data_IF_596663321979
#
_entry.id   IF_596663321979
#
_cell.length_a   1.000
_cell.length_b   1.000
_cell.length_c   1.000
_cell.angle_alpha   90.00
_cell.angle_beta   90.00
_cell.angle_gamma   90.00
#
_symmetry.space_group_name_H-M   'P 1'
#
loop_
_entity.id
_entity.type
_entity.pdbx_description
1 polymer ?
#
# COMPACT_ATOMS: atom_id res chain seq x y z
N UNK A 1 -1.29 15.48 4.69
CA UNK A 1 -1.65 13.95 4.07
C UNK A 1 -2.46 12.88 4.80
N UNK A 2 -3.15 12.25 4.55
CA UNK A 2 -3.93 11.03 5.36
C UNK A 2 -3.12 10.19 5.42
N UNK A 3 -2.94 8.96 6.52
CA UNK A 3 -2.95 7.88 6.44
C UNK A 3 -3.73 6.82 5.89
N UNK A 4 -3.59 5.98 4.68
CA UNK A 4 -4.27 5.14 4.21
C UNK A 4 -3.72 3.86 3.95
N UNK A 5 -3.30 3.03 5.05
CA UNK A 5 -2.44 2.02 5.28
C UNK A 5 -3.48 0.92 4.31
N UNK A 6 -2.89 0.31 3.11
CA UNK A 6 -3.99 -0.99 2.64
C UNK A 6 -3.48 -2.17 2.99
N UNK A 7 -2.38 -2.60 3.59
CA UNK A 7 -1.58 -3.77 3.94
C UNK A 7 -1.15 -4.09 4.92
N UNK A 8 -0.94 -4.43 5.32
CA UNK A 8 -0.36 -5.31 7.22
C UNK A 8 0.51 -6.44 7.30
N UNK A 9 1.61 -6.13 7.67
CA UNK A 9 2.72 -7.20 7.58
C UNK A 9 2.42 -7.88 8.74
N UNK A 10 2.47 -9.77 8.98
CA UNK A 10 1.92 -10.30 9.79
C UNK A 10 3.22 -11.17 10.10
N UNK A 11 3.36 -11.20 11.71
CA UNK A 11 4.50 -12.09 12.17
C UNK A 11 4.73 -13.40 11.02
N UNK A 12 3.70 -14.45 11.21
CA UNK A 12 3.82 -15.74 10.73
C UNK A 12 3.19 -15.69 9.40
N UNK A 13 2.64 -14.54 8.86
CA UNK A 13 1.83 -14.41 7.44
C UNK A 13 0.90 -15.48 7.28
N UNK A 14 -0.35 -15.34 8.89
CA UNK A 14 -1.39 -15.81 9.00
C UNK A 14 -2.39 -14.71 9.36
N UNK A 15 -3.34 -14.70 9.45
CA UNK A 15 -4.44 -13.65 9.12
C UNK A 15 -4.88 -12.44 8.64
N UNK A 16 -5.47 -11.64 8.67
CA UNK A 16 -5.82 -10.22 7.80
C UNK A 16 -4.70 -9.54 7.01
N UNK A 17 -4.17 -9.59 5.65
CA UNK A 17 -3.22 -9.52 5.52
C UNK A 17 -3.74 -7.73 4.79
N UNK A 18 -4.84 -6.94 5.58
CA UNK A 18 -5.45 -5.85 4.53
C UNK A 18 -6.23 -5.86 3.13
N UNK A 19 -6.64 -4.48 3.24
CA UNK A 19 -7.63 -4.74 2.13
C UNK A 19 -7.35 -4.90 0.63
N UNK A 20 -6.01 -4.52 0.41
CA UNK A 20 -5.00 -5.12 -0.65
C UNK A 20 -5.20 -6.76 -0.83
N UNK A 21 -5.27 -7.46 0.14
CA UNK A 21 -5.18 -8.93 -0.28
C UNK A 21 -7.25 -9.35 -0.38
N UNK A 22 -7.86 -8.37 0.60
CA UNK A 22 -9.06 -9.13 1.01
C UNK A 22 -10.31 -8.18 0.96
N UNK A 23 -10.31 -7.28 0.10
CA UNK A 23 -11.46 -6.33 0.58
C UNK A 23 -12.89 -6.19 1.05
N UNK A 24 -13.20 -7.85 1.00
CA UNK A 24 -14.27 -7.96 2.06
C UNK A 24 -13.79 -9.40 2.47
N UNK A 25 -14.26 -9.35 3.92
CA UNK A 25 -13.45 -10.25 5.09
C UNK A 25 -14.39 -11.65 4.90
N UNK A 26 -15.53 -11.30 4.32
CA UNK A 26 -16.49 -12.57 4.70
C UNK A 26 -16.48 -13.14 3.13
N UNK A 27 -15.05 -12.38 1.99
CA UNK A 27 -14.88 -13.45 0.68
C UNK A 27 -13.47 -14.19 0.93
N UNK A 28 -13.57 -14.71 -0.45
CA UNK A 28 -12.08 -15.28 -0.32
C UNK A 28 -11.07 -14.35 -0.83
N UNK A 29 -9.86 -14.29 -0.68
CA UNK A 29 -8.43 -13.01 -0.95
C UNK A 29 -8.62 -13.23 -2.15
N UNK A 30 -8.32 -12.00 -2.78
CA UNK A 30 -8.30 -12.03 -4.47
C UNK A 30 -7.62 -10.42 -4.59
N UNK A 31 -6.40 -10.69 -5.01
CA UNK A 31 -5.67 -9.26 -5.59
C UNK A 31 -6.15 -8.85 -6.61
N UNK A 32 -6.70 -9.31 -7.78
CA UNK A 32 -7.58 -8.12 -8.26
C UNK A 32 -8.51 -6.73 -7.89
N UNK A 33 -9.50 -7.93 -6.59
CA UNK A 33 -10.25 -7.28 -6.18
C UNK A 33 -9.72 -6.23 -5.46
N UNK A 34 -9.02 -6.18 -4.48
CA UNK A 34 -8.12 -5.67 -3.49
C UNK A 34 -7.30 -4.85 -4.24
N UNK A 35 -6.36 -4.40 -5.05
CA UNK A 35 -5.88 -3.50 -6.05
C UNK A 35 -7.31 -2.28 -6.04
N UNK A 36 -8.30 -2.83 -7.03
CA UNK A 36 -9.55 -2.21 -7.32
C UNK A 36 -9.68 -1.33 -6.51
N UNK A 37 -9.74 -1.64 -5.19
CA UNK A 37 -10.79 -1.49 -3.84
C UNK A 37 -9.58 -0.37 -3.37
N UNK A 38 -8.65 -0.65 -3.53
CA UNK A 38 -7.27 0.51 -3.13
C UNK A 38 -7.35 1.49 -3.97
N UNK A 39 -7.31 1.49 -5.17
CA UNK A 39 -7.13 2.45 -5.78
C UNK A 39 -8.64 3.72 -5.86
N UNK A 40 -9.84 3.13 -5.66
CA UNK A 40 -11.01 3.46 -5.28
C UNK A 40 -11.02 4.46 -3.80
N UNK A 41 -10.41 3.79 -3.09
CA UNK A 41 -10.30 4.35 -1.45
C UNK A 41 -9.08 5.55 -1.61
N UNK A 42 -7.95 5.19 -2.36
CA UNK A 42 -6.82 6.48 -2.21
C UNK A 42 -7.79 7.86 -3.36
N UNK A 43 -8.67 7.13 -4.01
CA UNK A 43 -9.21 8.29 -5.51
C UNK A 43 -10.28 8.82 -4.45
N UNK A 44 -11.30 8.09 -3.71
CA UNK A 44 -12.03 8.88 -2.46
C UNK A 44 -11.32 9.77 -1.79
N UNK A 45 -10.86 9.48 -0.85
CA UNK A 45 -9.68 10.56 -0.07
C UNK A 45 -8.94 11.54 -1.29
N UNK A 46 -8.34 11.36 -2.30
CA UNK A 46 -8.29 12.50 -2.78
C UNK A 46 -9.51 13.74 -3.39
N UNK A 47 -10.19 13.12 -3.77
CA UNK A 47 -11.23 13.56 -4.27
C UNK A 47 -12.34 14.12 -3.56
N UNK A 48 -13.09 13.54 -2.39
CA UNK A 48 -13.92 13.69 -1.89
C UNK A 48 -13.00 14.62 -0.73
N UNK A 49 -11.93 15.11 -0.45
CA UNK A 49 -11.04 15.71 0.82
C UNK A 49 -10.56 17.07 0.62
N UNK A 50 -9.86 16.86 -0.90
CA UNK A 50 -8.72 17.40 -1.32
C UNK A 50 -7.63 17.19 -0.85
N UNK A 51 -7.23 16.14 0.36
CA UNK A 51 -6.24 15.20 1.05
C UNK A 51 -5.16 14.28 0.61
N UNK A 52 -4.02 14.41 0.08
CA UNK A 52 -3.47 13.45 0.06
C UNK A 52 -2.97 11.81 0.45
N UNK A 53 -2.90 10.97 0.14
CA UNK A 53 -2.83 10.35 1.18
C UNK A 53 -1.66 9.46 0.77
N UNK A 54 -0.41 8.29 1.81
CA UNK A 54 -0.11 8.16 2.13
C UNK A 54 0.37 6.23 2.42
N UNK A 55 0.85 5.71 2.12
CA UNK A 55 0.73 4.01 2.01
C UNK A 55 1.92 3.04 2.50
N UNK A 56 1.73 2.43 2.90
CA UNK A 56 3.00 1.53 3.47
C UNK A 56 3.39 0.62 1.78
N UNK A 57 4.43 0.30 1.47
CA UNK A 57 4.96 -0.51 0.51
C UNK A 57 5.34 -1.88 1.12
N UNK A 58 4.82 -2.50 1.77
CA UNK A 58 4.75 -4.00 1.97
C UNK A 58 5.19 -4.79 0.68
N UNK A 59 4.53 -5.10 -0.46
CA UNK A 59 4.79 -5.50 -1.40
C UNK A 59 5.43 -4.30 -2.90
N UNK A 60 6.61 -4.68 -2.80
CA UNK A 60 7.52 -3.81 -4.07
C UNK A 60 6.81 -3.81 -5.25
N UNK A 61 6.06 -5.05 -5.37
CA UNK A 61 5.64 -5.59 -6.98
C UNK A 61 4.59 -4.83 -7.14
N UNK A 62 3.86 -4.64 -6.06
CA UNK A 62 2.17 -4.03 -6.01
C UNK A 62 2.27 -2.44 -6.25
N UNK A 63 3.55 -1.85 -6.11
CA UNK A 63 3.49 -0.33 -6.00
C UNK A 63 3.10 0.40 -7.55
N UNK A 64 3.62 -0.35 -8.53
CA UNK A 64 2.99 0.38 -10.23
C UNK A 64 1.65 0.31 -10.12
N UNK A 65 1.10 -0.53 -9.57
CA UNK A 65 -0.81 -0.38 -9.47
C UNK A 65 -1.37 0.71 -8.80
N UNK A 66 -0.70 1.44 -8.22
CA UNK A 66 -1.28 2.53 -6.89
C UNK A 66 -0.15 3.75 -6.63
N UNK A 67 0.91 4.02 -7.55
CA UNK A 67 2.07 4.91 -6.83
C UNK A 67 1.23 6.31 -7.84
N UNK A 68 0.50 6.27 -8.41
CA UNK A 68 -0.12 7.30 -9.29
C UNK A 68 -1.33 8.33 -8.62
N UNK A 69 -1.28 7.59 -7.41
CA UNK A 69 -2.53 7.80 -6.09
C UNK A 69 -2.17 7.99 -4.77
N UNK A 70 -0.64 8.32 -4.58
CA UNK A 70 -0.18 7.99 -3.18
C UNK A 70 0.84 9.04 -3.60
N UNK A 71 1.32 9.65 -2.09
CA UNK A 71 2.03 10.90 -2.47
C UNK A 71 3.45 11.28 -1.47
N UNK A 72 3.15 9.85 -0.25
CA UNK A 72 4.48 9.36 0.28
C UNK A 72 4.24 8.29 0.82
N UNK A 73 5.54 7.16 0.55
CA UNK A 73 5.13 5.52 0.43
C UNK A 73 6.03 5.38 2.15
N UNK A 74 5.63 4.38 3.19
CA UNK A 74 6.89 4.31 3.91
C UNK A 74 6.62 2.88 3.95
N UNK A 75 7.91 2.54 3.98
CA UNK A 75 8.43 1.22 4.17
C UNK A 75 8.70 0.79 5.91
N UNK A 76 8.07 -0.33 6.07
CA UNK A 76 8.20 -0.61 7.46
C UNK A 76 9.23 -1.51 7.90
N UNK A 77 9.46 -0.92 9.47
CA UNK A 77 10.26 -1.38 10.43
C UNK A 77 11.13 -2.93 10.24
N UNK A 78 10.13 -4.17 9.14
CA UNK A 78 10.18 -4.96 9.45
C UNK A 78 10.86 -5.39 7.93
N UNK A 79 11.11 -4.44 6.89
CA UNK A 79 11.79 -4.54 5.35
C UNK A 79 12.13 -3.13 5.15
N UNK A 80 12.78 -2.44 6.41
CA UNK A 80 13.76 -1.22 5.92
C UNK A 80 15.54 -1.62 5.69
N UNK A 81 15.27 -3.14 6.14
CA UNK A 81 16.80 -3.86 5.30
C UNK A 81 16.78 -4.65 4.44
N UNK A 82 15.37 -4.77 3.91
CA UNK A 82 15.41 -5.90 2.91
C UNK A 82 15.85 -5.23 1.15
N UNK A 83 16.64 -5.87 0.61
CA UNK A 83 16.98 -5.07 -0.79
C UNK A 83 16.11 -4.68 -1.82
N UNK A 84 14.74 -5.49 -1.31
CA UNK A 84 13.81 -5.21 -2.85
C UNK A 84 13.53 -4.28 -2.48
N UNK A 85 13.06 -3.44 -1.42
CA UNK A 85 12.32 -2.45 -0.75
C UNK A 85 13.33 -1.07 -0.97
N UNK A 86 14.39 -1.59 -0.65
CA UNK A 86 15.57 -0.28 -0.86
C UNK A 86 16.07 -0.25 -2.51
N UNK A 87 15.98 -0.85 -3.17
CA UNK A 87 16.15 -0.75 -4.89
C UNK A 87 15.11 -0.03 -5.54
N UNK A 88 13.75 -0.53 -4.98
CA UNK A 88 12.40 0.35 -4.98
C UNK A 88 12.37 1.42 -4.81
N UNK A 89 12.76 2.34 -3.44
CA UNK A 89 12.65 2.84 -2.94
C UNK A 89 13.91 4.31 -3.70
N UNK A 90 14.70 3.74 -3.66
CA UNK A 90 15.96 4.85 -4.91
C UNK A 90 15.53 4.27 -6.55
N UNK A 91 14.01 4.07 -6.71
CA UNK A 91 14.04 4.33 -8.07
C UNK A 91 12.58 5.15 -8.27
N UNK A 92 11.89 5.64 -7.24
CA UNK A 92 10.44 5.78 -7.50
C UNK A 92 10.42 7.81 -7.14
N UNK A 93 9.58 8.77 -7.83
CA UNK A 93 9.52 9.51 -7.91
C UNK A 93 8.61 10.14 -6.54
N UNK A 94 8.18 9.13 -5.84
CA UNK A 94 7.93 9.47 -4.40
C UNK A 94 8.39 9.71 -3.30
N UNK A 95 8.24 10.12 -2.75
CA UNK A 95 9.17 10.83 -1.42
C UNK A 95 8.97 9.07 -0.19
N UNK A 96 9.91 8.73 0.32
CA UNK A 96 9.62 7.51 0.55
C UNK A 96 10.46 7.76 1.99
N UNK A 97 9.93 7.20 3.36
CA UNK A 97 10.35 7.09 5.09
C UNK A 97 11.00 5.65 4.84
N UNK A 98 11.91 5.64 5.41
CA UNK A 98 12.25 4.26 6.02
C UNK A 98 12.79 4.02 7.54
#
# INVERSE_FOLDING_TARGET
MMRVYTAKPRTNGDGYKGMVHQPNTGAAPSLINGITAVRHLHYRVITETGITTADEMLYPENLPLIDDLVSYIAVGARSVEDQQHRFVASGIDVPTGM
#
